data_IF_500579289448
#
_entry.id   IF_500579289448
#
_cell.length_a   1.000
_cell.length_b   1.000
_cell.length_c   1.000
_cell.angle_alpha   90.00
_cell.angle_beta   90.00
_cell.angle_gamma   90.00
#
_symmetry.space_group_name_H-M   'P 1'
#
loop_
_entity.id
_entity.type
_entity.pdbx_description
1 polymer ?
#
# COMPACT_ATOMS: atom_id res chain seq x y z
N UNK A 1 -36.83 -21.79 3.80
CA UNK A 1 -35.21 -21.29 4.86
C UNK A 1 -34.09 -21.84 5.34
N UNK A 2 -33.26 -21.92 3.99
CA UNK A 2 -31.83 -22.51 4.04
C UNK A 2 -31.06 -22.04 4.97
N UNK A 3 -30.56 -22.79 5.85
CA UNK A 3 -29.23 -22.22 6.92
C UNK A 3 -28.11 -22.49 5.95
N UNK A 4 -27.40 -21.72 5.91
CA UNK A 4 -25.87 -21.52 5.32
C UNK A 4 -25.26 -22.00 6.24
N UNK A 5 -24.52 -23.09 5.39
CA UNK A 5 -23.34 -24.01 6.46
C UNK A 5 -21.92 -23.64 6.68
N UNK A 6 -21.60 -23.98 7.81
CA UNK A 6 -20.19 -23.29 8.00
C UNK A 6 -19.27 -24.30 7.42
N UNK A 7 -18.43 -23.41 6.57
CA UNK A 7 -17.29 -23.90 5.89
C UNK A 7 -15.89 -23.68 6.22
N UNK A 8 -15.71 -25.43 6.89
CA UNK A 8 -14.34 -25.89 7.42
C UNK A 8 -13.15 -25.74 6.25
N UNK A 9 -12.36 -25.32 6.16
CA UNK A 9 -10.85 -25.81 5.75
C UNK A 9 -10.37 -26.22 6.03
N UNK A 10 -9.65 -27.84 6.35
CA UNK A 10 -8.60 -28.03 6.48
C UNK A 10 -7.14 -27.76 6.00
N UNK A 11 -6.32 -28.58 7.00
CA UNK A 11 -4.86 -28.60 7.31
C UNK A 11 -3.55 -28.71 5.83
N UNK A 12 -3.35 -27.91 5.48
CA UNK A 12 -1.94 -28.03 4.40
C UNK A 12 -0.76 -27.28 5.32
N UNK A 13 0.35 -28.11 5.55
CA UNK A 13 1.96 -27.78 4.79
C UNK A 13 2.65 -26.74 5.29
N UNK A 14 4.08 -27.07 4.67
CA UNK A 14 5.05 -25.89 5.65
C UNK A 14 5.22 -24.62 4.18
N UNK A 15 5.23 -23.34 4.91
CA UNK A 15 5.87 -22.83 4.22
C UNK A 15 5.38 -21.82 3.21
N UNK A 16 4.84 -21.09 3.37
CA UNK A 16 4.85 -19.84 2.29
C UNK A 16 5.22 -18.73 2.76
N UNK A 17 5.99 -18.16 2.04
CA UNK A 17 6.83 -16.25 2.61
C UNK A 17 5.22 -15.55 2.75
N UNK A 18 5.17 -15.12 4.21
CA UNK A 18 4.12 -14.27 3.90
C UNK A 18 4.45 -12.64 3.45
N UNK A 19 4.21 -11.93 2.51
CA UNK A 19 4.36 -10.64 2.14
C UNK A 19 4.20 -10.14 3.31
N UNK A 20 5.11 -9.86 4.26
CA UNK A 20 5.47 -8.30 4.98
C UNK A 20 5.20 -7.10 4.72
N UNK A 21 3.93 -6.71 4.64
CA UNK A 21 3.99 -5.36 4.24
C UNK A 21 3.37 -4.66 6.01
N UNK A 22 4.15 -4.70 6.30
CA UNK A 22 4.02 -3.62 8.03
C UNK A 22 3.09 -2.91 7.97
N UNK A 23 1.51 -3.23 8.10
CA UNK A 23 0.56 -1.79 7.66
C UNK A 23 1.06 -1.15 9.51
N UNK A 24 1.89 -0.09 9.10
CA UNK A 24 2.18 0.56 10.38
C UNK A 24 0.30 1.31 11.00
N UNK A 25 -0.15 1.47 11.91
CA UNK A 25 -0.45 2.01 12.81
C UNK A 25 -0.16 3.25 13.40
N UNK A 26 0.02 4.03 12.12
CA UNK A 26 0.78 5.83 12.47
C UNK A 26 -0.70 6.12 13.39
N UNK A 27 -0.60 6.43 14.64
CA UNK A 27 -1.49 6.97 15.84
C UNK A 27 -1.03 8.72 14.69
N UNK A 28 -1.68 9.19 13.73
CA UNK A 28 -1.17 10.18 13.41
C UNK A 28 -2.75 11.40 13.34
N UNK A 29 -3.14 12.28 13.54
CA UNK A 29 -3.86 13.00 14.17
C UNK A 29 -4.22 13.82 12.57
N UNK A 30 -5.43 13.08 12.22
CA UNK A 30 -6.06 13.38 11.50
C UNK A 30 -6.46 14.63 10.91
N UNK A 31 -6.42 15.22 9.42
CA UNK A 31 -6.29 16.54 9.17
C UNK A 31 -6.91 16.58 8.00
N UNK A 32 -8.02 17.80 7.60
CA UNK A 32 -8.75 18.30 6.83
C UNK A 32 -7.45 18.44 5.41
N UNK A 33 -6.63 18.95 5.95
CA UNK A 33 -5.28 19.00 4.85
C UNK A 33 -4.92 17.29 4.01
N UNK A 34 -4.64 16.31 5.09
CA UNK A 34 -4.57 14.96 4.21
C UNK A 34 -5.26 14.40 3.47
N UNK A 35 -6.74 14.61 3.81
CA UNK A 35 -7.83 14.70 3.00
C UNK A 35 -7.90 15.08 1.41
N UNK A 36 -7.46 16.65 1.40
CA UNK A 36 -7.38 17.16 0.24
C UNK A 36 -6.38 16.52 -0.70
N UNK A 37 -4.78 16.53 0.09
CA UNK A 37 -4.41 16.25 -0.53
C UNK A 37 -4.30 14.79 -1.09
N UNK A 38 -4.73 14.01 -0.18
CA UNK A 38 -4.65 12.11 -0.58
C UNK A 38 -5.88 12.17 -1.70
N UNK A 39 -6.53 12.62 -1.71
CA UNK A 39 -7.68 13.11 -2.53
C UNK A 39 -7.47 14.12 -3.50
N UNK A 40 -6.25 14.64 -4.17
CA UNK A 40 -5.52 15.27 -4.95
C UNK A 40 -4.15 14.21 -5.59
N UNK A 41 -3.89 13.27 -4.84
CA UNK A 41 -2.79 12.59 -5.58
C UNK A 41 -3.49 11.40 -5.94
N UNK A 42 -4.45 10.96 -5.53
CA UNK A 42 -4.37 9.06 -5.50
C UNK A 42 -5.99 8.99 -5.85
N UNK A 43 -6.88 10.48 -5.89
CA UNK A 43 -8.87 10.20 -5.72
C UNK A 43 -9.20 9.52 -4.89
N UNK A 44 -8.46 9.16 -3.47
CA UNK A 44 -9.09 8.80 -2.45
C UNK A 44 -8.93 9.46 -1.49
N UNK A 45 -9.81 10.03 -0.05
CA UNK A 45 -9.56 10.16 0.41
C UNK A 45 -8.50 9.37 1.92
N UNK A 46 -8.15 10.53 2.59
CA UNK A 46 -7.09 9.75 3.99
C UNK A 46 -7.35 8.73 4.57
N UNK A 47 -9.26 9.16 5.09
CA UNK A 47 -9.62 7.75 5.97
C UNK A 47 -10.06 6.78 4.99
N UNK A 48 -10.42 6.79 3.67
CA UNK A 48 -10.83 6.25 3.02
C UNK A 48 -9.47 4.93 2.93
N UNK A 49 -8.24 5.61 2.16
CA UNK A 49 -7.39 4.88 2.90
C UNK A 49 -6.72 3.94 3.95
N UNK A 50 -6.63 5.05 5.17
CA UNK A 50 -6.47 4.43 6.35
C UNK A 50 -7.79 3.37 6.78
N UNK A 51 -8.80 2.51 6.33
CA UNK A 51 -9.51 1.95 6.63
C UNK A 51 -9.67 1.02 5.53
N UNK A 52 -9.58 1.05 4.55
CA UNK A 52 -9.94 0.33 3.54
C UNK A 52 -8.24 -0.63 2.70
N UNK A 53 -7.80 -1.78 3.36
CA UNK A 53 -7.04 -2.47 3.03
C UNK A 53 -6.46 -2.94 1.64
N UNK A 54 -7.71 -2.92 0.73
CA UNK A 54 -7.42 -3.22 -0.94
C UNK A 54 -6.82 -1.78 -1.44
N UNK A 55 -7.28 -0.58 -0.79
CA UNK A 55 -7.21 0.54 -1.25
C UNK A 55 -5.63 1.23 -1.08
N UNK A 56 -4.89 0.72 0.23
CA UNK A 56 -3.58 1.04 1.26
C UNK A 56 -2.86 0.23 -0.28
N UNK A 57 -3.45 -1.28 0.10
CA UNK A 57 -2.11 -1.98 -0.62
C UNK A 57 -1.94 -1.39 -2.33
N UNK A 58 -2.85 -0.92 -2.79
CA UNK A 58 -3.08 -0.65 -4.36
C UNK A 58 -1.95 0.73 -4.34
N UNK A 59 -2.71 1.75 -3.61
CA UNK A 59 -1.68 2.96 -3.55
C UNK A 59 -0.21 2.48 -2.62
N UNK A 60 0.31 1.67 -2.10
CA UNK A 60 1.48 1.53 -1.79
C UNK A 60 2.41 0.66 -2.82
N UNK A 61 1.57 0.21 -3.50
CA UNK A 61 2.31 -0.70 -4.98
C UNK A 61 2.34 0.43 -5.93
N UNK A 62 1.67 1.35 -6.06
CA UNK A 62 2.16 2.31 -6.74
C UNK A 62 2.99 3.29 -6.32
N UNK A 63 3.26 3.65 -5.17
CA UNK A 63 4.70 4.00 -4.77
C UNK A 63 5.39 3.58 -4.58
N UNK A 64 5.68 2.58 -4.67
CA UNK A 64 7.25 1.78 -4.43
C UNK A 64 7.22 1.89 -6.19
N UNK A 65 6.36 1.08 -7.25
CA UNK A 65 6.67 1.49 -9.00
C UNK A 65 7.37 3.04 -8.95
N UNK A 66 6.69 3.88 -8.13
CA UNK A 66 7.23 5.46 -8.86
C UNK A 66 8.49 5.62 -7.96
N UNK A 67 8.77 5.19 -7.02
CA UNK A 67 10.49 5.19 -6.28
C UNK A 67 11.30 4.01 -6.71
N UNK A 68 11.02 3.42 -7.25
CA UNK A 68 12.30 2.57 -8.10
C UNK A 68 12.17 3.33 -9.39
N UNK A 69 11.51 3.70 -10.07
CA UNK A 69 11.58 4.42 -11.35
C UNK A 69 12.69 5.87 -11.09
N UNK A 70 12.27 6.77 -9.88
CA UNK A 70 12.71 7.57 -9.30
C UNK A 70 14.16 7.52 -9.27
N UNK A 71 14.90 5.97 -8.50
CA UNK A 71 15.95 5.65 -8.77
C UNK A 71 16.93 5.56 -9.52
N UNK A 72 16.23 5.08 -10.48
CA UNK A 72 16.90 4.98 -11.61
C UNK A 72 17.45 6.32 -12.44
N UNK A 73 16.03 7.22 -11.94
CA UNK A 73 16.63 8.27 -13.03
C UNK A 73 17.79 8.91 -12.45
N UNK A 74 17.53 8.95 -10.81
CA UNK A 74 18.84 9.95 -10.27
C UNK A 74 20.34 9.16 -10.46
N UNK A 75 20.05 8.02 -10.54
CA UNK A 75 21.46 7.03 -10.40
C UNK A 75 22.19 6.75 -12.49
N UNK A 76 20.93 7.48 -13.02
CA UNK A 76 21.39 7.57 -14.61
C UNK A 76 21.65 9.06 -14.68
N UNK A 77 21.69 10.01 -13.93
CA UNK A 77 22.23 11.41 -14.04
C UNK A 77 23.29 11.66 -13.21
N UNK A 78 23.52 10.58 -12.02
CA UNK A 78 24.76 11.35 -11.40
C UNK A 78 25.69 10.45 -12.12
N UNK A 79 25.56 9.21 -12.69
CA UNK A 79 26.77 8.76 -13.73
C UNK A 79 26.96 9.77 -14.56
N UNK A 80 26.38 10.56 -15.18
CA UNK A 80 26.46 11.71 -16.16
C UNK A 80 27.31 13.02 -15.76
N UNK A 81 27.00 13.35 -14.35
CA UNK A 81 27.35 14.14 -14.10
C UNK A 81 29.02 13.87 -13.21
N UNK A 82 29.51 12.60 -12.71
CA UNK A 82 30.45 12.17 -12.43
C UNK A 82 31.53 11.15 -13.74
N UNK A 83 31.00 11.36 -14.92
CA UNK A 83 31.51 10.91 -15.74
C UNK A 83 32.59 11.97 -16.99
#
# INVERSE_FOLDING_TARGET
>A
MKKVSEVKFGHQGPNKRKDWFFINTLDMQYTNGMEKAMYGAHGVGYETYKRQHQVRVTIEKKREKEYVLSQRVKSGLERKIHS
#
